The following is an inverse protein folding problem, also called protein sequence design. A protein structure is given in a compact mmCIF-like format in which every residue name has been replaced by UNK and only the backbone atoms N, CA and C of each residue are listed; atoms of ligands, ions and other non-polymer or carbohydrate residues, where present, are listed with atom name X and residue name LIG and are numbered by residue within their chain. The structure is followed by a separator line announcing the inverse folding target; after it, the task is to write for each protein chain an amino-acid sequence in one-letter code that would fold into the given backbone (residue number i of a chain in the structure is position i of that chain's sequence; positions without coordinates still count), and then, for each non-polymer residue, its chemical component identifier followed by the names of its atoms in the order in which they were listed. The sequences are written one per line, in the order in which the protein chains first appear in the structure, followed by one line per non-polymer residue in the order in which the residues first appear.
data_IF_411819178381
#
_entry.id   IF_411819178381
#
_cell.length_a   1.000
_cell.length_b   1.000
_cell.length_c   1.000
_cell.angle_alpha   90.00
_cell.angle_beta   90.00
_cell.angle_gamma   90.00
#
_symmetry.space_group_name_H-M   'P 1'
#
loop_
_entity.id
_entity.type
_entity.pdbx_description
1 polymer ?
#
# COMPACT_ATOMS: atom_id res chain seq x y z
N UNK A 1 -24.20 3.28 -19.54
CA UNK A 1 -24.40 3.86 -18.90
C UNK A 1 -25.27 3.14 -17.54
N UNK A 2 -26.14 2.43 -17.89
CA UNK A 2 -26.71 1.71 -16.60
C UNK A 2 -25.92 0.73 -15.75
N UNK A 3 -24.79 0.38 -16.55
CA UNK A 3 -23.63 -0.95 -15.79
C UNK A 3 -22.68 -0.35 -14.98
N UNK A 4 -22.31 0.78 -15.08
CA UNK A 4 -21.87 1.90 -13.83
C UNK A 4 -22.68 2.32 -12.80
N UNK A 5 -23.96 2.84 -13.36
CA UNK A 5 -25.17 2.91 -11.99
C UNK A 5 -25.53 2.03 -11.06
N UNK A 6 -25.25 0.59 -11.59
CA UNK A 6 -25.66 -0.51 -11.31
C UNK A 6 -24.51 -0.81 -10.21
N UNK A 7 -23.41 -0.75 -10.59
CA UNK A 7 -22.10 -0.66 -9.69
C UNK A 7 -22.12 0.28 -8.97
N UNK A 8 -22.43 1.54 -8.59
CA UNK A 8 -22.05 2.65 -8.08
C UNK A 8 -23.26 2.21 -6.80
N UNK A 9 -24.26 1.66 -7.38
CA UNK A 9 -25.77 1.39 -6.22
C UNK A 9 -25.20 0.23 -5.29
N UNK A 10 -24.23 -1.17 -6.06
CA UNK A 10 -23.91 -2.08 -5.40
C UNK A 10 -22.94 -1.68 -4.36
N UNK A 11 -21.97 -0.93 -4.86
CA UNK A 11 -20.61 -0.48 -4.14
C UNK A 11 -21.03 0.62 -2.91
N UNK A 12 -22.93 1.41 -2.79
CA UNK A 12 -23.11 2.00 -1.82
C UNK A 12 -24.01 1.51 -0.85
N UNK A 13 -24.71 -0.29 -1.63
CA UNK A 13 -25.04 -1.24 -0.44
C UNK A 13 -23.86 -1.93 0.40
N UNK A 14 -22.59 -1.85 -0.26
CA UNK A 14 -21.49 -2.61 0.17
C UNK A 14 -21.10 -1.50 1.48
N UNK A 15 -20.97 -0.35 1.13
CA UNK A 15 -20.91 0.74 2.16
C UNK A 15 -21.61 0.91 3.35
N UNK A 16 -22.82 1.16 3.10
CA UNK A 16 -23.97 1.49 4.29
C UNK A 16 -23.28 -0.17 5.66
N UNK A 17 -23.29 -1.40 4.61
CA UNK A 17 -23.49 -2.15 5.20
C UNK A 17 -21.84 -2.43 6.04
N UNK A 18 -20.33 -2.35 5.49
CA UNK A 18 -19.29 -2.70 5.83
C UNK A 18 -18.55 -1.32 5.82
N UNK A 19 -18.23 0.24 6.71
CA UNK A 19 -18.06 1.23 5.80
C UNK A 19 -16.40 1.15 6.18
N UNK A 20 -16.23 0.41 7.59
CA UNK A 20 -14.79 0.12 8.03
C UNK A 20 -13.99 -0.39 6.94
N UNK A 21 -14.74 -1.92 6.42
CA UNK A 21 -13.58 -2.55 5.44
C UNK A 21 -13.48 -1.62 4.04
N UNK A 22 -14.23 -0.63 3.73
CA UNK A 22 -14.16 -0.03 2.81
C UNK A 22 -12.74 1.06 2.84
N UNK A 23 -13.24 1.58 3.96
CA UNK A 23 -11.92 2.71 4.18
C UNK A 23 -10.54 1.73 3.96
N UNK A 24 -10.67 1.11 4.92
CA UNK A 24 -9.28 0.12 4.66
C UNK A 24 -8.67 -0.40 3.31
N UNK A 25 -9.50 -0.85 2.45
CA UNK A 25 -9.55 -1.31 1.08
C UNK A 25 -8.89 0.05 0.17
N UNK A 26 -9.70 1.28 0.21
CA UNK A 26 -9.56 2.56 -0.30
C UNK A 26 -8.31 2.82 0.11
N UNK A 27 -7.70 2.86 1.38
CA UNK A 27 -6.49 3.28 1.90
C UNK A 27 -5.26 2.80 1.61
N UNK A 28 -5.66 1.02 1.36
CA UNK A 28 -4.76 0.17 0.58
C UNK A 28 -4.44 0.83 -0.70
N UNK A 29 -5.43 1.28 -1.40
CA UNK A 29 -5.25 1.06 -2.68
C UNK A 29 -4.32 2.43 -3.08
N UNK A 30 -4.40 3.80 -2.46
CA UNK A 30 -3.78 4.74 -1.51
C UNK A 30 -2.34 4.21 -1.92
N UNK A 31 -2.63 3.70 -0.62
CA UNK A 31 -0.78 3.61 -0.10
C UNK A 31 -0.13 2.40 -0.98
N UNK A 32 -0.40 1.43 -1.91
CA UNK A 32 0.06 0.80 -2.84
C UNK A 32 0.95 1.68 -4.10
N UNK A 33 -0.51 2.43 -4.26
CA UNK A 33 0.05 3.66 -5.53
C UNK A 33 0.92 4.67 -4.85
N UNK A 34 1.11 4.95 -3.78
CA UNK A 34 2.05 6.07 -3.25
C UNK A 34 3.00 5.45 -2.81
N UNK A 35 3.24 3.99 -2.43
CA UNK A 35 4.45 3.00 -1.76
C UNK A 35 5.41 3.50 -2.64
N UNK A 36 5.80 3.53 -4.39
CA UNK A 36 7.23 3.06 -4.76
C UNK A 36 7.79 4.69 -4.85
N UNK A 37 6.58 5.88 -4.66
CA UNK A 37 7.33 7.08 -4.06
C UNK A 37 7.67 7.05 -2.69
N UNK A 38 7.22 6.57 -2.26
CA UNK A 38 7.69 6.71 -0.47
C UNK A 38 9.10 5.74 -1.04
N UNK A 39 9.31 4.56 -1.41
CA UNK A 39 10.23 3.67 -1.53
C UNK A 39 11.51 4.57 -1.89
N UNK A 40 11.65 4.86 -3.30
CA UNK A 40 12.14 5.80 -3.54
C UNK A 40 13.18 7.21 -2.65
N UNK A 41 12.16 7.85 -2.26
CA UNK A 41 12.44 9.40 -1.13
C UNK A 41 13.54 7.97 -0.37
N UNK A 42 13.00 6.98 0.33
CA UNK A 42 13.58 6.48 1.28
C UNK A 42 14.90 5.80 1.06
N UNK A 43 15.33 5.37 -0.41
CA UNK A 43 16.29 4.60 -0.92
C UNK A 43 17.47 6.95 -1.23
N UNK A 44 17.21 7.29 -1.86
CA UNK A 44 17.28 8.76 -1.72
C UNK A 44 17.70 9.06 -0.72
N UNK A 45 17.04 8.99 0.54
CA UNK A 45 17.60 9.58 1.71
C UNK A 45 18.57 8.79 2.49
N UNK A 46 18.49 7.68 2.38
CA UNK A 46 19.59 6.70 2.81
C UNK A 46 21.35 7.30 1.85
N UNK A 47 20.98 7.27 0.87
CA UNK A 47 22.43 7.87 -0.19
C UNK A 47 23.23 8.86 0.36
N UNK A 48 21.83 9.79 0.13
CA UNK A 48 22.22 11.44 0.76
C UNK A 48 22.33 11.46 2.26
N UNK A 49 22.82 10.49 3.34
CA UNK A 49 22.72 10.91 4.24
C UNK A 49 24.59 10.77 4.59
N UNK A 50 24.67 11.66 5.26
CA UNK A 50 26.47 12.62 5.21
C UNK A 50 26.31 12.16 6.97
N UNK A 51 27.61 11.57 6.64
CA UNK A 51 28.29 11.90 8.25
C UNK A 51 29.49 12.02 8.08
N UNK A 52 29.71 12.90 9.06
CA UNK A 52 31.35 13.15 9.26
C UNK A 52 32.38 13.51 8.04
N UNK A 53 31.61 14.17 6.40
CA UNK A 53 31.72 14.69 5.48
C UNK A 53 31.67 13.23 4.26
N UNK A 54 31.62 12.44 4.89
CA UNK A 54 31.33 10.94 3.71
C UNK A 54 29.41 10.80 3.70
N UNK A 55 29.76 10.41 2.55
CA UNK A 55 28.45 9.23 1.80
C UNK A 55 28.36 7.55 1.82
N UNK A 56 28.26 7.42 2.89
CA UNK A 56 28.86 5.95 3.35
C UNK A 56 28.08 4.77 2.81
N UNK A 57 26.57 5.22 2.45
CA UNK A 57 25.64 4.42 2.06
C UNK A 57 24.99 4.63 0.43
N UNK A 58 26.17 5.68 -0.04
CA UNK A 58 26.00 6.08 -1.63
C UNK A 58 26.28 4.65 -2.43
N UNK A 59 27.70 4.43 -2.13
CA UNK A 59 27.91 3.51 -2.89
C UNK A 59 27.31 2.09 -2.74
N UNK A 60 26.81 1.63 -1.47
CA UNK A 60 25.93 0.48 -1.29
C UNK A 60 24.76 0.35 -1.92
N UNK A 61 23.87 1.47 -2.38
CA UNK A 61 23.10 1.59 -2.90
C UNK A 61 23.60 1.34 -4.41
N UNK A 62 24.21 2.57 -4.93
CA UNK A 62 24.76 2.25 -6.50
C UNK A 62 25.11 0.69 -6.63
N UNK A 63 25.62 -0.20 -5.93
CA UNK A 63 26.16 -1.37 -5.61
C UNK A 63 25.49 -2.80 -6.29
N UNK A 64 24.33 -2.35 -5.54
CA UNK A 64 23.06 -3.22 -5.05
C UNK A 64 21.80 -2.53 -5.78
N UNK A 65 21.56 -1.40 -7.33
CA UNK A 65 20.77 -0.85 -7.65
C UNK A 65 19.81 -1.96 -8.67
N UNK A 66 20.37 -3.08 -9.18
CA UNK A 66 19.72 -4.00 -10.12
C UNK A 66 19.14 -4.58 -9.23
N UNK A 67 19.16 -4.95 -7.57
CA UNK A 67 18.38 -5.42 -6.59
C UNK A 67 16.87 -4.76 -6.22
N UNK A 68 17.39 -3.78 -5.86
CA UNK A 68 16.57 -2.04 -5.58
C UNK A 68 15.66 -2.22 -6.26
N UNK A 69 16.04 -2.18 -7.45
CA UNK A 69 14.98 -1.74 -8.26
C UNK A 69 13.38 -2.63 -8.52
N UNK A 70 13.53 -3.81 -7.99
CA UNK A 70 12.87 -4.67 -7.83
C UNK A 70 11.68 -4.49 -6.69
N UNK A 71 11.97 -3.55 -5.71
CA UNK A 71 11.11 -3.34 -4.48
C UNK A 71 10.22 -2.04 -4.92
N UNK A 72 10.63 -1.41 -6.44
CA UNK A 72 9.25 -0.71 -6.81
C UNK A 72 7.81 -1.39 -7.44
N UNK A 73 8.10 -2.77 -7.40
CA UNK A 73 6.96 -3.43 -7.88
C UNK A 73 6.57 -4.45 -6.34
N UNK A 74 7.32 -4.62 -5.70
CA UNK A 74 7.86 -5.82 -4.58
C UNK A 74 6.67 -5.23 -2.91
N UNK A 75 7.18 -3.77 -3.31
CA UNK A 75 6.43 -3.23 -1.97
C UNK A 75 4.92 -2.60 -2.23
N UNK A 76 4.72 -2.34 -3.70
CA UNK A 76 3.11 -2.17 -3.53
C UNK A 76 2.27 -3.68 -3.56
N UNK A 77 3.13 -4.47 -3.72
CA UNK A 77 2.37 -5.85 -3.81
C UNK A 77 2.30 -6.28 -2.01
N UNK A 78 3.59 -6.02 -1.41
CA UNK A 78 3.63 -6.40 -0.01
C UNK A 78 2.32 -5.42 1.08
N UNK A 79 2.25 -3.78 0.48
CA UNK A 79 0.99 -3.00 0.84
C UNK A 79 -0.71 -3.56 0.45
N UNK A 80 -0.67 -4.41 -1.13
CA UNK A 80 -1.87 -5.25 -1.43
C UNK A 80 -1.81 -6.06 -0.70
N UNK A 81 -1.07 -7.05 -0.40
CA UNK A 81 -1.15 -8.44 0.79
C UNK A 81 -1.43 -7.84 2.05
N UNK A 82 -1.31 -6.92 2.79
CA UNK A 82 -0.82 -6.66 4.07
C UNK A 82 -2.50 -5.88 4.22
N UNK A 83 -2.71 -5.10 3.10
CA UNK A 83 -3.80 -4.17 3.80
C UNK A 83 -5.05 -4.75 3.45
N UNK A 84 -5.18 -5.77 2.09
CA UNK A 84 -6.24 -7.25 2.01
C UNK A 84 -6.50 -8.28 3.40
N UNK A 85 -5.28 -8.05 3.98
CA UNK A 85 -5.61 -9.05 5.18
C UNK A 85 -5.81 -8.29 6.45
N UNK A 86 -5.86 -7.19 6.39
CA UNK A 86 -6.59 -6.40 7.63
C UNK A 86 -8.07 -5.87 7.46
N UNK A 87 -8.13 -5.58 5.87
CA UNK A 87 -9.82 -5.64 5.00
C UNK A 87 -10.61 -6.75 6.07
N UNK A 88 -10.07 -7.76 5.28
CA UNK A 88 -10.60 -9.32 5.63
C UNK A 88 -10.75 -9.71 6.94
N UNK A 89 -9.49 -9.44 8.28
CA UNK A 89 -9.56 -9.54 9.20
C UNK A 89 -10.73 -8.66 10.16
N UNK A 90 -11.37 -7.29 9.58
CA UNK A 90 -11.77 -6.64 9.64
C UNK A 90 -13.77 -7.11 9.68
N UNK A 91 -13.94 -7.84 8.30
CA UNK A 91 -15.25 -8.07 7.67
C UNK A 91 -15.37 -9.21 9.18
N UNK A 92 -14.16 -10.43 8.76
CA UNK A 92 -14.68 -11.44 9.78
C UNK A 92 -15.03 -10.96 11.41
N UNK A 93 -14.09 -10.10 11.88
CA UNK A 93 -15.05 -9.78 13.40
C UNK A 93 -16.20 -8.92 13.20
N UNK A 94 -16.53 -8.28 12.14
CA UNK A 94 -17.87 -8.03 11.94
C UNK A 94 -18.89 -8.93 11.65
N UNK A 95 -18.69 -10.04 10.84
CA UNK A 95 -19.62 -11.19 10.39
C UNK A 95 -19.92 -11.79 11.80
N UNK A 96 -18.65 -12.69 12.75
CA UNK A 96 -18.81 -13.24 13.84
C UNK A 96 -19.63 -12.50 14.74
N UNK A 97 -19.95 -10.95 15.01
CA UNK A 97 -20.65 -10.77 15.86
C UNK A 97 -22.22 -10.34 15.72
N UNK A 98 -22.87 -10.88 14.82
CA UNK A 98 -23.95 -11.35 13.88
C UNK A 98 -24.19 -12.56 13.84
N UNK A 99 -23.36 -13.38 13.82
CA UNK A 99 -23.54 -15.12 13.81
C UNK A 99 -22.81 -15.66 14.86
#
# INVERSE_FOLDING_TARGET
MEWLKEKLENLGEVFDQFPSVLIIVLFTICMAIFSPFVYVSILTGIADTQILTAFPFKNLIEDNIDVLKYGLVLVPIAVICLGFSLAHERYSRILSRFY
#
